data_IF_165474343805
#
_entry.id   IF_165474343805
#
_cell.length_a   1.000
_cell.length_b   1.000
_cell.length_c   1.000
_cell.angle_alpha   90.00
_cell.angle_beta   90.00
_cell.angle_gamma   90.00
#
_symmetry.space_group_name_H-M   'P 1'
#
loop_
_entity.id
_entity.type
_entity.pdbx_description
1 polymer ?
#
# COMPACT_ATOMS: atom_id res chain seq x y z
N UNK A 1 18.21 3.08 -22.17
CA UNK A 1 18.14 4.08 -21.13
C UNK A 1 18.04 3.88 -19.79
N UNK A 2 18.82 3.89 -19.30
CA UNK A 2 18.47 3.64 -17.59
C UNK A 2 18.27 5.07 -16.92
N UNK A 3 17.08 4.75 -16.30
CA UNK A 3 16.22 5.90 -16.09
C UNK A 3 16.94 5.84 -14.69
N UNK A 4 17.59 6.85 -14.40
CA UNK A 4 18.18 7.44 -13.13
C UNK A 4 16.94 7.19 -12.17
N UNK A 5 16.51 6.46 -11.31
CA UNK A 5 16.07 6.80 -10.16
C UNK A 5 17.14 7.63 -9.36
N UNK A 6 16.67 8.94 -9.65
CA UNK A 6 16.99 10.08 -7.89
C UNK A 6 16.37 9.27 -6.74
N UNK A 7 17.51 8.86 -6.03
CA UNK A 7 16.58 8.35 -4.53
C UNK A 7 15.67 9.31 -4.34
N UNK A 8 14.88 9.12 -3.48
CA UNK A 8 13.93 9.89 -3.13
C UNK A 8 14.39 10.50 -1.56
N UNK A 9 15.38 10.19 -0.89
CA UNK A 9 16.29 11.01 -0.05
C UNK A 9 17.09 11.87 -0.41
N UNK A 10 17.19 12.29 -2.03
CA UNK A 10 17.67 13.61 -1.77
C UNK A 10 16.84 14.56 -2.70
N UNK A 11 16.19 14.55 -2.97
CA UNK A 11 14.51 15.31 -3.12
C UNK A 11 14.26 16.78 -2.15
N UNK A 12 14.51 18.00 -3.19
CA UNK A 12 14.55 19.18 -2.37
C UNK A 12 13.00 19.09 -1.78
N UNK A 13 12.40 19.79 -0.75
CA UNK A 13 10.82 19.99 -0.77
C UNK A 13 10.12 20.97 -1.92
N UNK A 14 10.79 21.15 -3.01
CA UNK A 14 9.92 21.72 -3.89
C UNK A 14 9.77 20.53 -5.25
N UNK A 15 10.72 19.57 -5.41
CA UNK A 15 10.99 18.64 -5.90
C UNK A 15 9.89 17.52 -5.58
N UNK A 16 9.59 17.65 -3.63
CA UNK A 16 8.70 16.91 -3.70
C UNK A 16 6.86 16.86 -3.81
N UNK A 17 7.03 18.26 -3.32
CA UNK A 17 5.63 19.12 -3.98
C UNK A 17 5.21 18.72 -5.08
N UNK A 18 6.40 18.91 -6.58
CA UNK A 18 6.30 18.80 -8.01
C UNK A 18 5.16 17.41 -8.00
N UNK A 19 6.39 16.27 -7.42
CA UNK A 19 6.00 15.04 -7.19
C UNK A 19 4.86 14.34 -7.35
N UNK A 20 4.05 15.45 -5.53
CA UNK A 20 2.94 15.34 -5.09
C UNK A 20 1.88 15.86 -5.77
N UNK A 21 2.51 17.34 -7.09
CA UNK A 21 1.50 17.56 -8.14
C UNK A 21 0.80 16.92 -9.10
N UNK A 22 1.63 16.33 -9.28
CA UNK A 22 1.51 14.67 -9.98
C UNK A 22 -0.09 14.16 -9.98
N UNK A 23 -0.48 14.03 -8.66
CA UNK A 23 -1.24 12.69 -8.18
C UNK A 23 -2.20 14.11 -7.36
N UNK A 24 -2.61 14.66 -6.59
CA UNK A 24 -3.09 15.71 -5.86
C UNK A 24 -3.23 17.39 -6.62
N UNK A 25 -4.51 17.53 -6.89
CA UNK A 25 -4.57 18.71 -7.63
C UNK A 25 -4.77 20.19 -6.14
N UNK A 26 -4.29 20.77 -6.40
CA UNK A 26 -4.44 21.76 -4.89
C UNK A 26 -3.58 21.92 -3.84
N UNK A 27 -4.23 22.08 -2.74
CA UNK A 27 -3.72 21.82 -1.67
C UNK A 27 -2.38 22.47 -1.12
N UNK A 28 -1.64 23.15 -1.31
CA UNK A 28 -0.24 23.79 -1.36
C UNK A 28 0.38 23.78 -0.51
N UNK A 29 -0.39 24.03 0.98
CA UNK A 29 0.11 24.36 2.09
C UNK A 29 0.14 22.97 2.89
N UNK A 30 -0.42 22.17 2.60
CA UNK A 30 -0.41 20.64 3.40
C UNK A 30 0.50 20.15 2.64
N UNK A 31 0.64 19.72 1.13
CA UNK A 31 2.01 19.33 0.35
C UNK A 31 3.31 20.45 0.82
N UNK A 32 3.19 21.29 1.11
CA UNK A 32 4.60 22.08 1.68
C UNK A 32 5.28 21.79 2.86
N UNK A 33 3.80 21.30 3.75
CA UNK A 33 4.30 20.99 5.37
C UNK A 33 4.61 19.61 5.02
N UNK A 34 4.27 18.87 4.66
CA UNK A 34 4.37 17.16 4.64
C UNK A 34 5.77 17.28 3.57
N UNK A 35 5.95 17.69 2.62
CA UNK A 35 7.38 17.72 1.91
C UNK A 35 8.81 18.52 2.63
N UNK A 36 8.76 19.53 3.87
CA UNK A 36 9.15 19.76 4.91
C UNK A 36 9.48 18.89 5.88
N UNK A 37 8.62 17.97 6.46
CA UNK A 37 8.67 17.57 7.26
C UNK A 37 9.55 15.64 6.39
N UNK A 38 8.91 15.50 5.57
CA UNK A 38 10.04 14.49 4.67
C UNK A 38 11.40 15.08 4.59
N UNK A 39 11.62 16.21 4.13
CA UNK A 39 12.87 16.69 3.91
C UNK A 39 13.88 16.86 5.25
N UNK A 40 12.88 17.42 6.32
CA UNK A 40 13.61 17.43 7.88
C UNK A 40 14.03 16.22 8.39
N UNK A 41 13.25 14.74 8.03
CA UNK A 41 13.94 13.27 8.39
C UNK A 41 15.30 13.18 7.54
N UNK A 42 15.52 13.34 6.31
CA UNK A 42 16.74 13.55 5.74
C UNK A 42 18.08 14.30 6.13
N UNK A 43 17.75 15.56 6.74
CA UNK A 43 18.60 16.43 7.20
C UNK A 43 18.63 16.26 8.70
N UNK A 44 18.09 15.67 9.18
CA UNK A 44 18.02 15.09 10.71
C UNK A 44 19.03 13.81 11.14
N UNK A 45 19.27 12.83 9.58
CA UNK A 45 20.18 11.78 9.35
C UNK A 45 21.31 11.87 9.02
N UNK A 46 21.51 13.46 8.74
CA UNK A 46 22.77 13.95 8.29
C UNK A 46 23.36 14.55 9.92
N UNK A 47 22.68 14.52 10.80
CA UNK A 47 23.14 15.23 12.22
C UNK A 47 24.04 13.99 12.55
N UNK A 48 25.14 14.67 13.56
CA UNK A 48 25.63 13.98 14.93
C UNK A 48 24.90 12.94 15.32
N UNK A 49 25.22 11.81 16.39
CA UNK A 49 24.60 11.21 16.91
C UNK A 49 23.72 11.55 17.96
N UNK A 50 24.48 12.47 18.66
CA UNK A 50 23.97 12.98 19.98
C UNK A 50 22.99 14.03 19.68
N UNK A 51 22.99 14.85 18.83
CA UNK A 51 22.15 16.08 18.06
C UNK A 51 20.70 15.09 17.55
N UNK A 52 21.16 14.31 16.74
CA UNK A 52 20.13 13.60 16.00
C UNK A 52 19.09 13.18 17.16
N UNK A 53 19.28 12.15 17.85
CA UNK A 53 18.38 11.59 18.93
C UNK A 53 17.60 13.14 19.67
N UNK A 54 17.94 13.99 19.87
CA UNK A 54 17.19 15.28 20.25
C UNK A 54 16.09 15.65 19.52
N UNK A 55 16.95 15.70 17.84
CA UNK A 55 16.07 16.33 16.96
C UNK A 55 14.36 15.10 16.64
N UNK A 56 13.42 15.28 17.35
CA UNK A 56 11.57 14.84 17.37
C UNK A 56 11.16 15.31 15.60
N UNK A 57 10.59 14.40 15.29
CA UNK A 57 9.58 14.81 14.04
C UNK A 57 8.77 16.09 14.20
N UNK A 58 8.16 16.71 13.35
CA UNK A 58 6.84 17.68 14.15
C UNK A 58 6.18 16.86 12.99
N UNK A 59 4.98 16.70 14.18
CA UNK A 59 3.55 16.02 13.36
C UNK A 59 2.75 17.17 12.79
N UNK A 60 1.84 16.42 12.40
CA UNK A 60 0.83 17.36 11.49
C UNK A 60 -0.75 17.03 11.62
N UNK A 61 -1.43 18.04 12.05
CA UNK A 61 -2.79 18.16 12.03
C UNK A 61 -3.46 18.61 10.72
N UNK A 62 -3.85 18.10 9.32
CA UNK A 62 -4.78 18.30 8.48
C UNK A 62 -6.34 18.00 8.73
N UNK A 63 -6.60 19.61 8.97
CA UNK A 63 -8.09 19.95 8.89
C UNK A 63 -8.56 20.16 7.68
N UNK A 64 -9.97 19.97 7.52
CA UNK A 64 -10.58 20.80 6.16
C UNK A 64 -11.44 19.37 5.62
N UNK A 65 -12.48 19.32 5.12
CA UNK A 65 -13.77 18.21 4.21
C UNK A 65 -13.51 17.07 4.22
N UNK A 66 -14.25 16.24 3.85
CA UNK A 66 -14.12 14.88 3.17
C UNK A 66 -13.94 14.76 1.76
N UNK A 67 -12.76 13.92 1.07
CA UNK A 67 -12.50 13.91 -0.33
C UNK A 67 -12.18 15.04 -0.63
N UNK A 68 -10.67 15.63 -0.15
CA UNK A 68 -10.09 16.95 -0.56
C UNK A 68 -8.63 16.49 -0.33
N UNK A 69 -8.26 15.04 -0.38
CA UNK A 69 -6.45 14.61 -0.73
C UNK A 69 -6.09 14.50 0.57
N UNK A 70 -6.51 14.57 2.03
CA UNK A 70 -5.97 14.54 3.19
C UNK A 70 -5.18 12.97 3.02
N UNK A 71 -5.64 11.65 3.14
CA UNK A 71 -4.93 10.89 3.25
C UNK A 71 -4.05 10.36 1.88
N UNK A 72 -4.64 10.81 0.86
CA UNK A 72 -3.39 10.70 -0.20
C UNK A 72 -2.76 11.32 -0.32
N UNK A 73 -2.29 12.85 0.17
CA UNK A 73 -0.95 13.53 0.40
C UNK A 73 -0.37 12.56 1.34
N UNK A 74 -0.31 12.07 2.06
CA UNK A 74 -0.05 10.97 3.48
C UNK A 74 0.45 9.90 2.65
N UNK A 75 -0.34 9.35 2.19
CA UNK A 75 0.33 8.18 1.02
C UNK A 75 1.17 8.37 0.28
N UNK A 76 0.80 9.20 -0.13
CA UNK A 76 2.09 9.41 -2.14
C UNK A 76 3.11 10.16 -0.86
N UNK A 77 3.01 10.44 0.06
CA UNK A 77 4.40 11.11 0.92
C UNK A 77 5.11 9.61 1.32
N UNK A 78 4.50 8.62 2.11
CA UNK A 78 4.94 7.78 1.99
C UNK A 78 5.76 7.02 0.92
N UNK A 79 4.51 6.67 -0.44
CA UNK A 79 5.48 6.02 -1.36
C UNK A 79 6.78 6.87 -2.16
N UNK A 80 6.92 8.12 -1.83
CA UNK A 80 8.00 8.51 -2.25
C UNK A 80 9.14 8.66 -1.52
N UNK A 81 8.97 8.74 -0.16
CA UNK A 81 9.99 8.10 1.01
C UNK A 81 10.43 6.62 0.89
N UNK A 82 9.25 5.73 0.04
CA UNK A 82 9.87 3.90 0.26
C UNK A 82 9.93 4.00 2.10
N UNK A 83 9.30 4.51 2.16
CA UNK A 83 8.63 4.56 3.84
C UNK A 83 7.70 2.97 4.29
N UNK A 84 7.46 2.58 5.47
CA UNK A 84 6.44 2.01 5.77
C UNK A 84 5.24 2.71 6.38
N UNK A 85 4.10 2.53 6.26
CA UNK A 85 3.06 3.09 6.31
C UNK A 85 1.82 3.09 6.72
N UNK A 86 1.25 2.95 7.67
CA UNK A 86 -0.11 2.99 8.02
C UNK A 86 -1.26 3.59 8.04
N UNK A 87 -1.94 3.35 7.97
CA UNK A 87 -3.56 4.41 7.50
C UNK A 87 -4.24 3.80 9.16
N UNK A 88 -5.17 4.27 9.67
CA UNK A 88 -5.91 4.14 10.79
C UNK A 88 -6.95 4.87 10.81
N UNK A 89 -8.07 4.63 11.47
CA UNK A 89 -9.15 5.57 11.67
C UNK A 89 -9.24 5.72 13.46
N UNK A 90 -9.06 6.94 13.59
CA UNK A 90 -9.62 6.84 15.26
C UNK A 90 -10.61 6.18 16.49
N UNK A 91 -11.49 6.09 15.67
CA UNK A 91 -12.63 5.28 15.59
C UNK A 91 -12.66 3.76 15.88
N UNK A 92 -11.76 3.17 15.68
CA UNK A 92 -11.28 1.99 15.74
C UNK A 92 -10.92 1.89 17.03
N UNK A 93 -10.34 2.49 17.83
CA UNK A 93 -9.65 2.13 19.13
C UNK A 93 -10.71 2.48 19.94
N UNK A 94 -10.75 1.85 21.11
CA UNK A 94 -11.29 2.24 22.49
C UNK A 94 -10.24 2.37 23.71
N UNK A 95 -11.03 2.42 24.89
CA UNK A 95 -10.14 2.99 26.02
C UNK A 95 -9.84 1.88 26.28
N UNK A 96 -8.72 1.56 26.54
CA UNK A 96 -7.93 0.41 27.12
C UNK A 96 -8.96 -0.16 28.58
N UNK A 97 -8.98 -1.42 28.18
CA UNK A 97 -9.91 -2.55 29.50
C UNK A 97 -11.49 -2.28 29.05
N UNK A 98 -11.99 -1.70 27.44
CA UNK A 98 -13.00 -1.78 26.85
C UNK A 98 -12.77 -2.87 25.77
N UNK A 99 -13.76 -3.49 25.55
CA UNK A 99 -13.58 -4.65 24.17
C UNK A 99 -13.55 -3.66 22.58
N UNK A 100 -11.93 -3.52 22.05
CA UNK A 100 -11.71 -2.87 21.22
C UNK A 100 -10.50 -3.32 21.26
N UNK A 101 -10.03 -2.49 19.95
CA UNK A 101 -8.63 -2.30 19.58
C UNK A 101 -7.73 -1.35 20.32
N UNK A 102 -6.28 -2.29 20.89
CA UNK A 102 -5.40 -1.39 21.58
C UNK A 102 -4.51 -0.65 20.57
N UNK A 103 -4.68 1.00 21.06
CA UNK A 103 -3.92 1.83 20.30
C UNK A 103 -2.33 1.19 19.54
N UNK A 104 -1.76 0.43 20.20
CA UNK A 104 -0.52 0.11 20.05
C UNK A 104 -0.57 -0.87 19.13
N UNK A 105 -1.33 -1.40 18.54
CA UNK A 105 -2.04 -2.25 17.25
C UNK A 105 -1.33 -1.70 16.34
N UNK A 106 -1.21 -0.14 16.28
CA UNK A 106 -0.84 0.88 14.85
C UNK A 106 0.43 0.70 14.74
N UNK A 107 0.97 0.38 15.56
CA UNK A 107 2.83 0.10 15.90
C UNK A 107 3.35 -1.42 15.79
N UNK A 108 2.53 -2.09 15.33
CA UNK A 108 2.39 -3.91 15.06
C UNK A 108 1.95 -4.00 14.17
N UNK A 109 0.62 -3.18 13.47
CA UNK A 109 0.48 -2.78 11.76
C UNK A 109 1.55 -2.62 10.90
N UNK A 110 2.12 -1.23 11.14
CA UNK A 110 3.31 -0.49 11.29
C UNK A 110 4.83 -1.29 10.61
N UNK A 111 4.78 -2.21 11.49
CA UNK A 111 5.73 -3.31 11.85
C UNK A 111 5.69 -4.11 10.86
N UNK A 112 4.57 -5.23 10.40
CA UNK A 112 4.09 -5.81 9.53
C UNK A 112 4.18 -5.42 7.93
N UNK A 113 4.00 -3.84 7.48
CA UNK A 113 3.96 -3.49 6.65
C UNK A 113 5.45 -3.45 6.70
N UNK A 114 5.99 -2.57 7.47
CA UNK A 114 7.83 -2.63 7.07
C UNK A 114 8.73 -3.95 6.30
N UNK A 115 8.13 -4.87 7.51
CA UNK A 115 8.68 -6.12 7.09
C UNK A 115 8.70 -7.17 6.05
N UNK A 116 6.75 -6.43 5.12
CA UNK A 116 6.30 -6.88 4.18
C UNK A 116 7.48 -6.19 2.83
N UNK A 117 7.78 -4.80 3.11
CA UNK A 117 8.26 -4.03 2.28
C UNK A 117 9.80 -4.39 2.15
N UNK A 118 10.47 -4.36 3.24
CA UNK A 118 12.30 -4.90 3.24
C UNK A 118 12.32 -6.04 3.13
N UNK A 119 10.94 -7.02 2.80
CA UNK A 119 11.22 -8.61 1.96
C UNK A 119 11.25 -8.25 0.37
N UNK A 120 9.90 -7.60 0.49
CA UNK A 120 9.94 -7.28 -1.36
C UNK A 120 11.44 -6.84 -1.88
N UNK A 121 11.70 -5.76 -1.36
CA UNK A 121 13.01 -5.26 -1.27
C UNK A 121 14.46 -6.28 -1.52
N UNK A 122 13.74 -6.80 -1.01
CA UNK A 122 15.41 -7.68 -0.82
C UNK A 122 15.30 -9.03 -2.01
N UNK A 123 13.90 -9.23 -1.96
CA UNK A 123 13.27 -10.00 -3.06
C UNK A 123 13.88 -9.77 -4.62
N UNK A 124 14.13 -8.48 -4.62
CA UNK A 124 13.79 -7.63 -6.07
C UNK A 124 15.93 -7.45 -5.98
N UNK A 125 16.48 -7.52 -5.26
CA UNK A 125 17.84 -7.17 -5.02
C UNK A 125 18.31 -8.95 -5.54
N UNK A 126 17.99 -9.58 -4.94
CA UNK A 126 18.35 -11.24 -5.13
C UNK A 126 17.70 -11.90 -6.47
N UNK A 127 17.15 -11.05 -7.08
CA UNK A 127 15.77 -11.70 -8.40
C UNK A 127 17.57 -12.28 -9.43
N UNK A 128 17.87 -11.90 -9.92
CA UNK A 128 18.86 -12.26 -11.11
C UNK A 128 19.61 -13.31 -10.42
N UNK A 129 20.16 -13.59 -9.04
CA UNK A 129 20.31 -14.95 -8.50
C UNK A 129 19.56 -15.96 -8.59
N UNK A 130 18.11 -15.42 -7.72
CA UNK A 130 17.02 -16.26 -7.96
C UNK A 130 16.61 -16.92 -9.47
N UNK A 131 16.33 -15.87 -10.59
CA UNK A 131 16.22 -16.41 -11.63
C UNK A 131 17.24 -17.39 -12.09
N UNK A 132 18.41 -17.45 -12.22
CA UNK A 132 19.59 -18.40 -12.07
C UNK A 132 19.43 -19.52 -11.55
N UNK A 133 19.18 -19.40 -10.06
CA UNK A 133 19.07 -20.91 -9.21
C UNK A 133 17.51 -21.89 -9.76
N UNK A 134 16.87 -20.69 -10.29
CA UNK A 134 15.53 -21.56 -10.69
C UNK A 134 15.76 -21.72 -12.55
N UNK A 135 16.41 -21.64 -12.58
CA UNK A 135 16.81 -22.19 -14.64
C UNK A 135 17.54 -23.60 -14.35
N UNK A 136 18.62 -23.45 -13.30
CA UNK A 136 19.23 -24.50 -12.54
C UNK A 136 18.06 -25.52 -12.43
N UNK A 137 17.36 -25.60 -11.43
CA UNK A 137 16.42 -26.46 -10.92
C UNK A 137 15.23 -27.11 -12.15
N UNK A 138 14.95 -26.18 -13.10
CA UNK A 138 14.19 -26.40 -14.20
C UNK A 138 14.82 -27.74 -15.00
N UNK A 139 16.83 -27.14 -15.19
CA UNK A 139 17.53 -27.99 -16.10
C UNK A 139 17.46 -29.43 -15.50
N UNK A 140 17.81 -29.23 -13.51
CA UNK A 140 17.90 -30.75 -13.16
C UNK A 140 16.55 -31.34 -13.44
N UNK A 141 15.55 -30.84 -13.10
CA UNK A 141 14.21 -31.80 -13.21
C UNK A 141 14.04 -32.09 -15.24
N UNK A 142 14.48 -31.56 -15.98
CA UNK A 142 14.57 -31.74 -17.55
C UNK A 142 15.65 -33.05 -17.75
N UNK A 143 16.89 -33.05 -17.20
CA UNK A 143 18.08 -33.79 -17.30
C UNK A 143 18.24 -34.09 -15.52
N UNK A 144 17.54 -35.12 -15.50
CA UNK A 144 18.11 -36.07 -14.12
C UNK A 144 19.11 -36.87 -14.11
N UNK A 145 20.64 -36.40 -13.38
CA UNK A 145 21.52 -36.71 -12.92
C UNK A 145 21.29 -37.94 -12.80
N UNK A 146 22.11 -38.97 -13.46
CA UNK A 146 22.23 -40.28 -13.64
C UNK A 146 22.53 -40.69 -11.76
N UNK A 147 21.81 -40.99 -11.22
CA UNK A 147 22.24 -41.30 -9.87
C UNK A 147 23.15 -42.82 -9.96
N UNK A 148 24.29 -43.05 -10.17
CA UNK A 148 24.68 -43.89 -9.92
C UNK A 148 24.50 -44.90 -9.27
N UNK A 149 23.96 -46.18 -10.25
CA UNK A 149 23.44 -47.46 -9.31
C UNK A 149 24.18 -47.97 -8.18
N UNK A 150 23.40 -48.62 -7.21
CA UNK A 150 23.74 -48.83 -5.71
C UNK A 150 25.07 -50.10 -6.19
N UNK A 151 26.16 -49.81 -6.22
CA UNK A 151 27.18 -50.40 -6.01
C UNK A 151 28.55 -49.22 -4.88
N UNK A 152 29.11 -50.00 -4.43
CA UNK A 152 30.23 -49.62 -3.48
C UNK A 152 31.33 -49.24 -4.27
N UNK A 153 31.95 -48.73 -5.38
CA UNK A 153 32.85 -48.08 -5.63
C UNK A 153 33.18 -47.05 -4.81
N UNK A 154 34.69 -47.13 -3.93
CA UNK A 154 34.89 -45.73 -3.37
C UNK A 154 35.38 -44.57 -4.66
N UNK A 155 35.76 -45.12 -5.81
CA UNK A 155 35.89 -44.31 -6.99
C UNK A 155 35.42 -43.59 -8.03
N UNK A 156 34.19 -43.70 -7.63
CA UNK A 156 32.98 -43.39 -8.77
C UNK A 156 32.43 -42.40 -7.54
N UNK A 157 32.90 -41.74 -6.60
CA UNK A 157 32.39 -40.37 -5.58
C UNK A 157 33.34 -38.97 -6.11
N UNK A 158 34.19 -39.36 -7.14
CA UNK A 158 34.87 -38.06 -8.16
C UNK A 158 34.70 -38.04 -9.59
N UNK A 159 32.97 -37.88 -9.66
CA UNK A 159 32.76 -37.87 -11.28
C UNK A 159 32.27 -36.69 -11.20
N UNK A 160 33.36 -35.43 -11.97
CA UNK A 160 33.11 -34.15 -12.71
C UNK A 160 31.83 -34.33 -13.49
N UNK A 161 31.06 -33.12 -13.79
CA UNK A 161 29.75 -33.82 -14.64
C UNK A 161 30.81 -34.01 -15.86
N UNK A 162 30.44 -34.56 -16.97
CA UNK A 162 30.89 -34.92 -18.27
C UNK A 162 30.80 -34.14 -19.02
N UNK A 163 32.10 -33.79 -20.13
CA UNK A 163 31.83 -32.20 -20.96
C UNK A 163 30.57 -32.52 -21.51
N UNK A 164 30.29 -33.88 -22.22
CA UNK A 164 29.03 -33.67 -22.72
C UNK A 164 27.66 -33.59 -22.05
N UNK A 165 27.26 -34.21 -20.70
CA UNK A 165 26.72 -33.19 -19.75
C UNK A 165 26.70 -32.03 -19.23
N UNK A 166 27.58 -31.26 -19.71
CA UNK A 166 28.06 -29.69 -20.17
C UNK A 166 27.47 -29.00 -20.98
N UNK A 167 27.41 -29.61 -22.33
CA UNK A 167 27.41 -28.88 -23.42
C UNK A 167 25.83 -29.50 -23.62
N UNK A 168 25.25 -30.40 -23.66
CA UNK A 168 23.63 -30.95 -23.61
C UNK A 168 23.25 -29.72 -22.49
N UNK A 169 23.29 -29.31 -21.13
CA UNK A 169 23.08 -28.29 -20.08
C UNK A 169 22.50 -27.18 -20.70
N UNK A 170 24.71 -26.65 -21.49
CA UNK A 170 24.00 -25.63 -21.87
C UNK A 170 22.95 -24.99 -22.89
N UNK A 171 23.33 -26.10 -24.01
CA UNK A 171 22.14 -26.64 -24.97
C UNK A 171 20.39 -25.98 -24.20
N UNK A 172 20.44 -26.80 -23.27
CA UNK A 172 18.57 -26.77 -22.53
C UNK A 172 18.35 -25.46 -22.47
N UNK A 173 19.55 -24.63 -21.56
CA UNK A 173 19.38 -23.84 -20.94
C UNK A 173 19.45 -22.27 -22.09
N UNK A 174 20.03 -22.74 -23.18
CA UNK A 174 19.52 -21.51 -24.23
C UNK A 174 18.01 -22.11 -25.24
N UNK A 175 17.69 -22.87 -24.85
CA UNK A 175 16.14 -23.30 -25.62
C UNK A 175 15.41 -22.48 -24.65
N UNK A 176 15.57 -22.63 -23.00
CA UNK A 176 14.80 -22.24 -22.29
C UNK A 176 14.58 -20.68 -22.33
N UNK A 177 15.56 -20.16 -22.66
CA UNK A 177 15.85 -18.63 -22.43
C UNK A 177 15.36 -18.11 -23.52
N UNK A 178 15.04 -19.02 -24.91
CA UNK A 178 14.35 -18.24 -26.23
C UNK A 178 13.20 -19.18 -26.03
N UNK A 179 12.65 -19.36 -25.05
CA UNK A 179 11.10 -19.99 -24.62
C UNK A 179 10.20 -21.37 -25.77
N UNK A 180 11.43 -21.95 -26.04
CA UNK A 180 11.54 -22.51 -27.02
C UNK A 180 10.61 -24.13 -26.27
N UNK A 181 10.98 -24.16 -24.59
CA UNK A 181 10.51 -25.49 -23.70
C UNK A 181 9.49 -24.57 -23.21
N UNK A 182 8.51 -23.73 -23.21
CA UNK A 182 7.79 -23.58 -22.67
C UNK A 182 6.66 -24.06 -22.02
N UNK A 183 6.25 -24.63 -23.23
CA UNK A 183 4.97 -25.74 -23.20
C UNK A 183 4.96 -27.11 -22.60
N UNK A 184 6.45 -27.38 -22.62
CA UNK A 184 6.71 -28.61 -21.70
C UNK A 184 6.78 -29.15 -20.55
N UNK A 185 6.34 -29.65 -19.88
CA UNK A 185 5.69 -30.22 -18.50
C UNK A 185 6.76 -30.81 -17.98
N UNK A 186 6.97 -30.58 -16.32
CA UNK A 186 8.20 -31.07 -15.86
C UNK A 186 7.85 -31.11 -14.35
N UNK A 187 8.14 -32.13 -13.19
CA UNK A 187 7.45 -32.99 -12.15
C UNK A 187 8.31 -31.96 -11.10
N UNK A 188 7.84 -31.37 -10.54
CA UNK A 188 8.47 -30.42 -9.49
C UNK A 188 8.27 -30.60 -8.64
N UNK A 189 9.50 -30.38 -7.26
CA UNK A 189 9.24 -30.40 -5.95
C UNK A 189 8.86 -28.88 -5.40
N UNK A 190 7.74 -28.57 -5.07
CA UNK A 190 7.33 -27.24 -4.33
C UNK A 190 7.19 -27.08 -3.02
N UNK A 191 7.38 -26.11 -2.75
CA UNK A 191 7.49 -25.95 -1.22
C UNK A 191 6.06 -26.28 -0.96
N UNK A 192 5.20 -26.40 -0.03
CA UNK A 192 4.20 -26.27 0.30
C UNK A 192 4.33 -24.55 1.06
N UNK A 193 3.62 -24.18 0.18
CA UNK A 193 3.37 -22.84 0.80
C UNK A 193 2.07 -22.97 1.67
N UNK A 194 2.43 -23.98 2.68
CA UNK A 194 0.86 -23.86 3.89
C UNK A 194 1.51 -22.69 4.86
N UNK A 195 1.02 -21.45 4.14
CA UNK A 195 0.51 -20.41 5.21
C UNK A 195 -0.77 -20.80 5.75
N UNK A 196 -1.12 -22.08 6.57
CA UNK A 196 -2.28 -21.96 7.46
C UNK A 196 -1.56 -20.86 8.32
N UNK A 197 -2.79 -19.64 7.78
CA UNK A 197 -3.55 -18.47 8.74
C UNK A 197 -4.15 -18.96 9.83
N UNK A 198 -3.66 -19.95 10.54
CA UNK A 198 -4.19 -20.44 11.93
C UNK A 198 -5.24 -18.95 12.23
N UNK A 199 -6.59 -18.76 11.99
CA UNK A 199 -7.00 -17.72 12.97
C UNK A 199 -7.28 -17.49 14.27
N UNK A 200 -5.60 -17.34 14.84
CA UNK A 200 -6.00 -17.15 16.55
C UNK A 200 -7.00 -16.39 16.89
N UNK A 201 -7.85 -16.50 17.85
CA UNK A 201 -8.93 -15.21 18.56
C UNK A 201 -7.91 -13.95 18.66
N UNK A 202 -7.96 -12.93 18.93
CA UNK A 202 -7.01 -11.91 19.46
C UNK A 202 -7.10 -12.58 21.07
N UNK A 203 -5.60 -11.92 21.82
CA UNK A 203 -5.15 -12.83 22.91
C UNK A 203 -4.94 -13.92 22.80
N UNK A 204 -4.56 -15.14 21.46
CA UNK A 204 -3.85 -16.57 22.17
C UNK A 204 -2.86 -16.34 21.08
N UNK A 205 -2.30 -15.72 20.57
CA UNK A 205 -1.02 -15.57 19.67
C UNK A 205 -0.20 -16.71 20.15
N UNK A 206 0.67 -16.26 21.39
CA UNK A 206 1.23 -17.25 22.04
C UNK A 206 1.17 -18.91 21.82
N UNK A 207 -0.63 -19.06 22.37
CA UNK A 207 -1.08 -20.53 21.80
C UNK A 207 -0.74 -20.88 20.26
N UNK A 208 -1.06 -19.71 19.39
CA UNK A 208 -1.07 -19.80 18.03
C UNK A 208 0.31 -20.50 17.70
N UNK A 209 1.64 -19.82 18.41
CA UNK A 209 2.97 -20.03 17.85
C UNK A 209 3.39 -21.39 18.50
N UNK A 210 2.76 -21.53 19.65
CA UNK A 210 3.32 -22.96 20.25
C UNK A 210 2.50 -23.78 19.26
N UNK A 211 1.36 -23.77 18.81
CA UNK A 211 0.74 -24.53 18.00
C UNK A 211 1.78 -24.96 16.85
N UNK A 212 2.17 -23.73 16.26
CA UNK A 212 2.63 -24.02 14.83
C UNK A 212 3.97 -24.81 14.89
N UNK A 213 4.44 -24.52 16.23
CA UNK A 213 5.70 -24.80 16.36
C UNK A 213 5.59 -26.37 17.00
N UNK A 214 4.57 -27.08 17.36
CA UNK A 214 4.51 -28.10 18.00
C UNK A 214 3.87 -29.02 16.38
N UNK A 215 3.20 -28.67 15.83
CA UNK A 215 3.46 -29.01 14.54
C UNK A 215 4.18 -28.90 13.05
N UNK A 216 4.86 -27.74 13.64
CA UNK A 216 6.74 -28.00 12.88
C UNK A 216 7.14 -29.11 13.33
N UNK A 217 7.29 -29.63 14.33
CA UNK A 217 8.29 -30.31 15.04
C UNK A 217 7.79 -31.90 14.90
N UNK A 218 6.15 -31.95 15.11
CA UNK A 218 5.89 -33.86 14.56
C UNK A 218 5.28 -33.85 13.69
N UNK A 219 5.74 -33.08 12.51
CA UNK A 219 5.58 -32.98 10.94
C UNK A 219 6.48 -33.17 10.30
N UNK A 220 8.01 -34.46 10.48
CA UNK A 220 8.90 -34.92 10.23
C UNK A 220 8.57 -33.98 8.37
N UNK A 221 9.44 -32.84 8.11
CA UNK A 221 9.62 -32.38 6.76
C UNK A 221 8.61 -31.98 5.92
N UNK A 222 8.16 -30.77 5.59
CA UNK A 222 7.07 -29.96 4.23
C UNK A 222 7.33 -31.44 3.39
N UNK A 223 5.72 -31.78 3.33
CA UNK A 223 6.02 -32.86 2.14
C UNK A 223 5.91 -31.72 1.10
N UNK A 224 6.86 -32.17 0.18
CA UNK A 224 6.71 -31.46 -1.13
C UNK A 224 6.25 -31.61 -1.60
N UNK A 225 4.98 -31.52 -2.63
CA UNK A 225 4.16 -31.91 -3.51
C UNK A 225 4.30 -31.74 -4.90
N UNK A 226 4.93 -32.93 -5.31
CA UNK A 226 4.66 -33.35 -6.54
C UNK A 226 4.05 -32.90 -7.42
N UNK A 227 3.93 -31.85 -8.33
CA UNK A 227 3.60 -30.86 -8.99
C UNK A 227 3.88 -31.09 -10.67
N UNK A 228 3.06 -31.21 -11.36
CA UNK A 228 3.36 -31.46 -13.23
C UNK A 228 2.65 -30.15 -13.37
N UNK A 229 3.92 -29.19 -13.91
CA UNK A 229 3.71 -28.04 -15.10
C UNK A 229 4.07 -28.03 -15.90
N UNK A 230 3.32 -26.70 -16.87
CA UNK A 230 4.52 -26.14 -17.80
C UNK A 230 5.63 -25.44 -17.04
N UNK A 231 6.54 -25.47 -18.12
CA UNK A 231 7.77 -24.62 -17.67
C UNK A 231 7.31 -23.26 -17.84
N UNK A 232 6.54 -22.76 -18.34
CA UNK A 232 6.18 -21.47 -18.52
C UNK A 232 5.38 -20.95 -16.91
N UNK A 233 4.63 -22.20 -16.29
CA UNK A 233 3.90 -21.86 -15.05
C UNK A 233 4.73 -22.02 -13.98
N UNK A 234 5.87 -22.74 -14.15
CA UNK A 234 7.08 -23.15 -13.09
C UNK A 234 7.77 -22.11 -12.90
N UNK A 235 8.30 -21.40 -13.60
CA UNK A 235 9.10 -20.92 -13.63
C UNK A 235 9.50 -19.43 -12.83
N UNK A 236 7.79 -18.36 -12.89
CA UNK A 236 7.87 -17.74 -11.56
C UNK A 236 7.85 -18.42 -10.38
N UNK A 237 7.14 -19.19 -10.29
CA UNK A 237 6.91 -20.04 -8.80
C UNK A 237 8.40 -20.40 -8.21
N UNK A 238 9.18 -20.96 -8.99
CA UNK A 238 10.81 -21.55 -8.77
C UNK A 238 11.32 -20.09 -8.42
N UNK A 239 11.31 -19.40 -9.34
CA UNK A 239 12.18 -17.76 -8.92
C UNK A 239 11.34 -17.36 -7.58
N UNK A 240 10.48 -17.02 -7.45
CA UNK A 240 9.46 -16.67 -5.97
C UNK A 240 10.29 -17.39 -4.64
N UNK A 241 10.04 -18.90 -4.87
CA UNK A 241 10.75 -19.95 -4.17
C UNK A 241 12.14 -19.19 -3.65
N UNK A 242 13.36 -19.56 -4.55
CA UNK A 242 14.56 -19.47 -4.84
C UNK A 242 15.13 -17.83 -4.10
N UNK A 243 14.03 -16.93 -4.50
CA UNK A 243 14.30 -15.56 -4.11
C UNK A 243 14.21 -15.48 -2.67
N UNK A 244 13.07 -16.38 -2.10
CA UNK A 244 12.57 -16.15 -0.42
C UNK A 244 13.75 -17.42 0.14
N UNK A 245 14.63 -18.19 -0.74
CA UNK A 245 15.73 -19.03 0.11
C UNK A 245 17.49 -18.11 0.14
N UNK A 246 17.38 -17.37 -0.99
CA UNK A 246 18.27 -15.84 -0.99
C UNK A 246 18.47 -15.16 0.10
N UNK A 247 16.91 -14.75 0.77
CA UNK A 247 17.14 -13.48 1.42
C UNK A 247 17.41 -14.27 3.15
N UNK A 248 17.68 -13.56 3.47
CA UNK A 248 18.17 -13.55 5.17
C UNK A 248 16.79 -12.57 6.25
N UNK A 249 16.25 -13.38 6.49
CA UNK A 249 14.90 -12.51 7.81
C UNK A 249 15.46 -12.03 8.52
N UNK A 250 16.56 -12.48 8.97
CA UNK A 250 17.01 -11.82 10.18
C UNK A 250 17.75 -10.58 9.93
N UNK A 251 18.33 -10.25 8.77
CA UNK A 251 18.70 -8.64 7.85
C UNK A 251 17.32 -7.84 8.06
N UNK A 252 16.39 -8.31 7.01
CA UNK A 252 15.40 -7.98 6.75
C UNK A 252 14.50 -7.81 8.05
N UNK A 253 14.20 -8.01 9.30
CA UNK A 253 13.76 -7.89 10.52
C UNK A 253 14.50 -6.83 11.07
N UNK A 254 16.02 -6.60 11.07
CA UNK A 254 16.63 -5.71 11.76
C UNK A 254 16.15 -4.61 10.78
N UNK A 255 16.82 -4.42 9.69
CA UNK A 255 16.11 -3.15 8.86
C UNK A 255 14.59 -2.61 8.91
N UNK A 256 13.64 -3.64 8.67
CA UNK A 256 12.73 -3.39 9.21
C UNK A 256 11.92 -2.61 10.24
N UNK A 257 12.32 -2.97 11.77
CA UNK A 257 12.64 -2.40 12.81
C UNK A 257 13.27 -1.10 12.86
N UNK A 258 14.12 -0.84 12.24
CA UNK A 258 14.68 0.74 12.06
C UNK A 258 14.37 1.73 11.13
N UNK A 259 13.43 0.96 9.94
CA UNK A 259 12.94 1.67 8.98
C UNK A 259 11.72 2.15 9.45
N UNK A 260 10.91 1.31 10.29
CA UNK A 260 9.94 1.70 11.70
C UNK A 260 10.33 2.95 11.91
N UNK A 261 11.44 2.97 13.29
CA UNK A 261 11.96 4.06 14.20
C UNK A 261 12.16 4.99 13.27
N UNK A 262 12.96 5.11 11.96
CA UNK A 262 13.48 6.69 11.83
C UNK A 262 12.57 6.85 10.65
N UNK A 263 11.71 6.25 10.21
CA UNK A 263 10.67 6.40 8.68
C UNK A 263 9.68 6.00 8.50
N UNK A 264 9.32 5.09 9.75
CA UNK A 264 7.79 5.10 9.59
C UNK A 264 6.90 6.08 9.71
N UNK A 265 5.80 6.33 9.06
CA UNK A 265 4.54 7.33 8.93
C UNK A 265 3.18 6.56 9.55
N UNK A 266 2.89 7.05 10.51
CA UNK A 266 1.51 6.64 10.60
C UNK A 266 0.26 8.14 10.52
N UNK A 267 -0.79 7.19 9.71
CA UNK A 267 -1.72 8.25 9.50
C UNK A 267 -3.10 7.95 10.25
N UNK A 268 -3.58 8.93 11.21
CA UNK A 268 -4.96 8.94 11.83
C UNK A 268 -5.74 9.44 11.63
N UNK A 269 -7.03 8.84 10.82
CA UNK A 269 -7.93 9.61 10.14
C UNK A 269 -8.97 9.79 11.10
N UNK A 270 -10.14 10.55 10.77
CA UNK A 270 -10.98 10.99 11.79
C UNK A 270 -10.88 11.46 13.20
N UNK A 271 -9.55 12.08 13.39
CA UNK A 271 -9.21 12.55 15.15
C UNK A 271 -10.44 13.76 16.00
N UNK A 272 -11.35 14.01 14.90
CA UNK A 272 -11.89 14.83 15.37
C UNK A 272 -13.28 14.48 15.81
N UNK A 273 -13.21 13.08 15.25
CA UNK A 273 -14.77 12.10 16.21
C UNK A 273 -14.07 11.10 17.60
N UNK A 274 -13.05 11.65 18.13
CA UNK A 274 -12.45 11.37 19.53
C UNK A 274 -12.22 12.56 20.06
N UNK A 275 -12.90 13.95 19.77
CA UNK A 275 -12.81 15.39 20.50
C UNK A 275 -14.03 15.22 21.44
N UNK A 276 -13.93 16.39 22.41
CA UNK A 276 -14.89 16.35 22.72
C UNK A 276 -16.36 17.07 22.35
N UNK A 277 -17.58 16.53 22.16
CA UNK A 277 -18.65 17.27 21.62
C UNK A 277 -19.37 17.83 22.78
N UNK A 278 -19.25 19.28 23.45
CA UNK A 278 -20.13 20.38 23.67
C UNK A 278 -20.01 19.95 25.80
N UNK A 279 -20.97 20.51 25.96
CA UNK A 279 -20.85 20.52 27.99
C UNK A 279 -21.67 19.32 28.10
N UNK A 280 -22.63 18.43 27.43
CA UNK A 280 -22.85 17.78 28.08
C UNK A 280 -22.26 16.38 27.83
N UNK A 281 -21.79 16.30 29.03
CA UNK A 281 -20.77 15.05 29.61
C UNK A 281 -21.98 14.02 30.14
N UNK A 282 -22.59 13.05 29.08
CA UNK A 282 -22.32 11.89 28.65
C UNK A 282 -21.37 10.45 28.98
N UNK A 283 -21.78 9.17 28.91
CA UNK A 283 -20.89 8.53 29.20
C UNK A 283 -19.81 8.40 28.18
N UNK A 284 -20.06 8.33 27.22
CA UNK A 284 -19.36 8.56 25.55
C UNK A 284 -18.50 9.38 25.25
N UNK A 285 -18.50 10.26 26.07
CA UNK A 285 -17.63 11.24 25.94
C UNK A 285 -15.65 11.24 26.98
N UNK A 286 -16.08 10.11 27.94
CA UNK A 286 -15.66 9.48 28.76
C UNK A 286 -14.64 8.34 27.88
N UNK A 287 -15.25 7.75 26.86
CA UNK A 287 -14.13 6.85 26.26
C UNK A 287 -13.58 7.32 25.13
N UNK A 288 -14.07 8.73 24.23
CA UNK A 288 -13.43 9.23 23.35
C UNK A 288 -12.10 10.15 23.92
N UNK A 289 -12.22 11.00 24.97
CA UNK A 289 -11.20 11.03 26.16
C UNK A 289 -10.40 10.19 26.10
N UNK A 290 -10.02 8.69 26.38
CA UNK A 290 -9.88 7.70 26.72
C UNK A 290 -9.03 7.67 25.17
N UNK A 291 -9.21 7.00 24.51
CA UNK A 291 -8.73 7.32 23.08
C UNK A 291 -7.57 8.28 23.00
N UNK A 292 -8.01 9.47 23.29
CA UNK A 292 -6.72 10.31 22.99
C UNK A 292 -5.68 10.36 24.11
N UNK A 293 -5.87 9.84 25.30
CA UNK A 293 -5.19 9.78 26.03
C UNK A 293 -3.83 8.63 26.19
N UNK A 294 -4.91 7.38 25.60
CA UNK A 294 -3.76 6.40 25.29
C UNK A 294 -2.80 6.32 23.93
N UNK A 295 -3.65 7.42 22.94
CA UNK A 295 -2.63 7.74 21.43
C UNK A 295 -1.63 8.88 21.97
N UNK A 296 -1.49 9.34 22.81
CA UNK A 296 -0.79 10.63 23.90
C UNK A 296 1.22 9.63 23.81
N UNK A 297 1.23 8.44 24.79
CA UNK A 297 2.14 7.82 25.03
C UNK A 297 2.77 7.46 23.34
N UNK A 298 2.40 7.16 22.29
CA UNK A 298 2.60 7.02 20.93
C UNK A 298 3.34 7.99 20.27
N UNK A 299 2.59 9.01 20.54
CA UNK A 299 2.66 10.25 19.68
C UNK A 299 4.18 10.94 20.28
N UNK A 300 3.92 10.74 21.48
CA UNK A 300 5.40 11.25 23.19
C UNK A 300 6.85 10.53 22.51
N UNK A 301 6.44 9.30 22.12
CA UNK A 301 7.58 8.45 22.11
C UNK A 301 7.38 7.49 23.12
N UNK A 302 7.18 6.02 22.90
CA UNK A 302 7.30 5.00 23.90
C UNK A 302 8.24 3.78 23.07
N UNK A 303 8.05 2.88 23.93
CA UNK A 303 8.81 1.68 23.32
C UNK A 303 7.25 0.67 23.22
N UNK A 304 6.98 0.01 21.90
CA UNK A 304 6.02 -1.41 21.59
C UNK A 304 6.42 -2.31 21.32
N UNK A 305 6.14 -3.40 22.10
CA UNK A 305 6.49 -4.99 21.84
C UNK A 305 5.79 -5.35 20.56
N UNK A 306 6.57 -6.15 19.71
CA UNK A 306 6.14 -6.34 18.63
C UNK A 306 6.62 -8.00 18.31
N UNK A 307 6.20 -8.49 17.81
CA UNK A 307 6.65 -10.48 16.92
C UNK A 307 8.12 -10.29 16.36
N UNK A 308 8.47 -9.11 16.24
CA UNK A 308 9.83 -9.06 15.34
C UNK A 308 10.63 -8.26 16.42
N UNK A 309 10.69 -7.66 17.66
CA UNK A 309 11.44 -6.88 18.79
C UNK A 309 10.46 -6.07 18.77
N UNK A 310 11.00 -5.06 19.72
CA UNK A 310 10.69 -3.28 20.54
C UNK A 310 10.71 -2.55 19.51
N UNK A 311 9.88 -1.85 19.04
CA UNK A 311 10.14 -0.28 17.94
C UNK A 311 10.03 0.92 19.50
N UNK A 312 10.71 1.50 18.95
CA UNK A 312 10.81 3.04 19.64
C UNK A 312 9.61 4.00 18.54
N UNK A 313 8.79 4.80 19.22
CA UNK A 313 8.19 5.50 18.56
C UNK A 313 8.92 6.97 18.50
N UNK A 314 9.42 7.31 19.29
CA UNK A 314 10.05 9.00 18.95
C UNK A 314 10.08 9.71 17.80
N UNK A 315 10.27 8.74 16.49
CA UNK A 315 10.77 8.97 15.45
C UNK A 315 10.00 9.08 14.44
N UNK A 316 8.69 8.02 14.73
CA UNK A 316 8.09 8.26 13.88
C UNK A 316 6.84 9.04 13.12
N UNK A 317 6.77 9.64 12.12
CA UNK A 317 5.95 10.51 11.73
C UNK A 317 4.25 10.53 12.06
N UNK A 318 4.10 11.03 12.65
CA UNK A 318 2.32 10.97 13.01
C UNK A 318 1.56 12.29 12.12
N UNK A 319 0.65 12.12 11.50
CA UNK A 319 0.00 12.69 10.45
C UNK A 319 -1.45 12.54 10.76
N UNK A 320 -2.21 13.38 11.44
CA UNK A 320 -3.45 13.44 12.24
C UNK A 320 -4.86 14.05 10.84
N UNK A 321 -5.74 13.77 10.81
CA UNK A 321 -6.93 14.23 9.95
C UNK A 321 -7.85 14.16 10.57
N UNK A 322 -8.98 15.38 10.28
CA UNK A 322 -10.30 15.62 10.79
C UNK A 322 -10.77 16.48 10.35
N UNK A 323 -11.97 16.57 9.91
CA UNK A 323 -13.03 17.17 9.31
C UNK A 323 -13.42 18.55 10.29
N UNK A 324 -13.55 18.15 11.19
CA UNK A 324 -13.69 19.33 12.16
C UNK A 324 -14.62 20.15 11.90
N UNK A 325 -15.76 19.48 11.38
CA UNK A 325 -17.42 20.27 11.45
C UNK A 325 -18.00 20.74 12.80
N UNK A 326 -17.59 19.45 13.28
CA UNK A 326 -18.77 20.07 14.82
C UNK A 326 -17.99 20.20 16.05
N UNK A 327 -16.20 19.31 15.78
CA UNK A 327 -15.42 19.71 16.85
C UNK A 327 -14.55 20.38 16.33
N UNK A 328 -13.51 20.84 17.17
CA UNK A 328 -12.39 22.33 16.76
C UNK A 328 -11.00 21.53 17.35
N UNK A 329 -10.40 21.84 16.56
CA UNK A 329 -8.87 21.41 17.01
C UNK A 329 -8.40 21.52 18.81
N UNK A 330 -9.16 22.79 19.03
CA UNK A 330 -9.09 22.99 20.48
C UNK A 330 -10.19 22.07 21.21
N UNK A 331 -10.63 21.20 20.49
CA UNK A 331 -11.70 20.09 21.84
C UNK A 331 -10.67 19.08 21.56
N UNK A 332 -9.74 18.53 20.89
CA UNK A 332 -8.52 17.99 21.69
C UNK A 332 -8.17 18.40 22.86
N UNK A 333 -7.90 17.30 23.54
CA UNK A 333 -6.96 17.38 25.03
C UNK A 333 -5.55 17.95 24.86
N UNK A 334 -5.31 19.05 25.56
CA UNK A 334 -4.09 20.15 25.30
C UNK A 334 -2.62 19.32 25.34
N UNK A 335 -2.42 18.00 25.95
CA UNK A 335 -1.48 17.73 26.15
C UNK A 335 -1.18 16.64 24.35
N UNK A 336 -2.38 16.07 23.21
CA UNK A 336 -2.25 15.82 22.21
C UNK A 336 -2.05 17.35 21.11
N UNK A 337 -2.83 18.29 21.72
CA UNK A 337 -2.42 19.13 20.82
C UNK A 337 -1.44 19.86 21.24
N UNK A 338 -0.33 19.97 22.03
CA UNK A 338 1.11 20.39 21.84
C UNK A 338 1.67 19.08 20.89
N UNK A 339 1.21 17.95 20.52
CA UNK A 339 2.11 17.18 20.05
C UNK A 339 2.05 17.25 18.80
N UNK A 340 0.79 17.51 17.84
CA UNK A 340 0.32 18.35 17.22
C UNK A 340 0.54 19.54 16.38
N UNK A 341 1.85 20.51 16.21
CA UNK A 341 2.17 21.81 16.16
C UNK A 341 2.22 22.47 14.86
N UNK A 342 2.11 21.29 13.57
CA UNK A 342 2.13 22.00 12.15
C UNK A 342 0.54 21.61 12.03
N UNK A 343 -0.40 22.57 11.93
CA UNK A 343 -1.42 22.66 11.52
C UNK A 343 -1.98 23.08 9.97
N UNK A 344 -2.12 22.36 9.30
CA UNK A 344 -2.44 22.90 7.58
C UNK A 344 -4.13 22.63 7.18
N UNK A 345 -4.70 23.46 7.05
CA UNK A 345 -6.14 23.40 6.44
C UNK A 345 -5.81 23.09 5.06
N UNK A 346 -7.03 22.24 4.71
CA UNK A 346 -7.17 21.74 3.17
C UNK A 346 -8.79 22.48 3.12
N UNK A 347 -8.50 23.24 1.83
CA UNK A 347 -9.46 24.07 1.17
C UNK A 347 -11.21 23.19 0.50
N UNK A 348 -12.29 23.83 0.56
CA UNK A 348 -12.99 22.37 -0.32
C UNK A 348 -12.58 22.67 -1.47
N UNK A 349 -12.83 21.44 -2.56
CA UNK A 349 -13.06 21.54 -3.53
C UNK A 349 -13.67 22.66 -4.47
N UNK A 350 -13.30 23.40 -5.49
CA UNK A 350 -13.82 24.30 -6.42
C UNK A 350 -14.42 23.18 -7.63
N UNK A 351 -15.20 23.72 -8.36
CA UNK A 351 -15.65 23.10 -9.87
C UNK A 351 -14.07 23.23 -10.84
N UNK A 352 -13.73 24.36 -10.49
CA UNK A 352 -12.35 23.75 -11.44
C UNK A 352 -11.04 22.82 -10.56
N UNK A 353 -11.41 22.89 -9.91
CA UNK A 353 -10.32 21.58 -8.87
C UNK A 353 -10.79 20.19 -9.34
N UNK A 354 -12.15 19.70 -9.89
CA UNK A 354 -13.23 19.18 -9.72
C UNK A 354 -12.75 18.29 -11.65
N UNK A 355 -12.76 19.82 -12.67
CA UNK A 355 -12.08 19.37 -13.88
C UNK A 355 -10.35 18.93 -13.91
N UNK A 356 -9.81 19.70 -13.50
CA UNK A 356 -8.26 20.04 -13.06
C UNK A 356 -7.92 18.12 -12.86
N UNK A 357 -9.09 17.68 -11.49
CA UNK A 357 -9.16 16.16 -10.90
C UNK A 357 -8.98 15.20 -11.90
N UNK A 358 -9.77 15.18 -12.62
CA UNK A 358 -10.21 14.04 -14.24
C UNK A 358 -9.53 14.33 -15.61
N UNK A 359 -8.29 15.62 -15.08
CA UNK A 359 -7.47 15.98 -16.56
C UNK A 359 -5.94 15.53 -16.19
N UNK A 360 -5.66 16.20 -15.41
CA UNK A 360 -4.13 16.49 -14.74
C UNK A 360 -3.46 15.09 -14.18
N UNK A 361 -4.11 14.50 -13.25
CA UNK A 361 -3.17 13.24 -12.59
C UNK A 361 -2.89 12.14 -13.40
N UNK A 362 -1.62 11.63 -13.55
CA UNK A 362 -1.73 10.52 -14.24
C UNK A 362 -1.92 9.71 -14.33
N UNK A 363 -3.19 9.54 -13.19
CA UNK A 363 -3.98 8.14 -13.38
C UNK A 363 -5.25 9.09 -13.01
N UNK A 364 -5.82 10.05 -13.41
CA UNK A 364 -6.62 10.50 -13.76
C UNK A 364 -8.19 9.45 -13.75
N UNK A 365 -9.23 9.87 -13.52
CA UNK A 365 -10.33 8.60 -13.84
C UNK A 365 -11.01 8.69 -15.10
N UNK A 366 -10.62 9.71 -15.92
CA UNK A 366 -10.95 9.70 -16.85
C UNK A 366 -10.09 8.44 -17.91
N UNK A 367 -9.05 8.76 -17.52
CA UNK A 367 -7.81 7.86 -18.24
C UNK A 367 -8.04 6.21 -17.49
N UNK A 368 -8.36 6.10 -16.59
CA UNK A 368 -8.76 4.69 -15.61
C UNK A 368 -10.21 3.82 -16.10
N UNK A 369 -10.80 4.92 -17.19
CA UNK A 369 -11.98 4.52 -17.32
C UNK A 369 -11.84 3.96 -18.70
N UNK A 370 -11.12 5.06 -19.54
CA UNK A 370 -10.62 4.72 -20.83
C UNK A 370 -9.46 3.53 -21.04
N UNK A 371 -9.04 3.28 -19.88
CA UNK A 371 -8.25 1.86 -19.81
C UNK A 371 -8.84 0.53 -19.78
N UNK A 372 -9.91 0.73 -18.73
CA UNK A 372 -10.94 -0.63 -18.33
C UNK A 372 -11.52 -1.02 -19.33
N UNK A 373 -12.40 -0.05 -20.30
CA UNK A 373 -13.37 -0.38 -21.07
C UNK A 373 -12.61 -1.16 -22.82
N UNK A 374 -11.13 -0.59 -22.49
CA UNK A 374 -9.91 -0.49 -23.57
C UNK A 374 -9.86 -1.88 -23.54
N UNK A 375 -9.95 -2.56 -22.40
CA UNK A 375 -9.44 -4.34 -22.33
C UNK A 375 -10.50 -5.11 -22.71
N UNK A 376 -11.87 -4.59 -23.26
CA UNK A 376 -12.84 -5.36 -23.87
C UNK A 376 -13.47 -4.62 -25.23
N UNK A 377 -12.16 -3.81 -25.86
CA UNK A 377 -12.07 -3.31 -27.34
C UNK A 377 -12.51 -2.07 -27.37
N UNK A 378 -13.56 -1.89 -26.24
CA UNK A 378 -14.22 -0.41 -26.80
C UNK A 378 -13.08 1.00 -26.24
N UNK A 379 -12.95 1.70 -27.19
CA UNK A 379 -12.22 2.79 -27.59
C UNK A 379 -13.42 3.88 -26.84
N UNK A 380 -13.31 4.61 -25.73
CA UNK A 380 -14.06 5.66 -24.84
C UNK A 380 -12.32 7.07 -24.71
N UNK A 381 -12.99 8.23 -25.52
CA UNK A 381 -12.90 9.41 -24.87
C UNK A 381 -14.10 10.16 -24.19
N UNK A 382 -13.19 11.20 -23.26
CA UNK A 382 -14.05 12.49 -22.76
C UNK A 382 -13.77 14.06 -23.53
N UNK A 383 -14.61 14.21 -24.00
CA UNK A 383 -14.27 15.86 -24.50
C UNK A 383 -14.14 16.87 -23.31
N UNK A 384 -13.86 17.38 -23.89
CA UNK A 384 -13.53 19.01 -23.08
C UNK A 384 -14.61 19.83 -22.07
N UNK A 385 -15.77 19.48 -22.73
CA UNK A 385 -17.25 20.08 -22.53
C UNK A 385 -18.33 19.09 -21.69
N UNK A 386 -17.77 17.53 -22.47
CA UNK A 386 -18.21 16.84 -21.27
C UNK A 386 -17.43 16.50 -19.64
N UNK A 387 -15.90 16.75 -19.64
CA UNK A 387 -15.23 16.77 -18.73
C UNK A 387 -15.76 18.32 -17.95
N UNK A 388 -16.41 19.54 -18.51
CA UNK A 388 -16.29 20.83 -17.59
C UNK A 388 -18.06 19.98 -17.55
N UNK A 389 -18.77 19.59 -17.90
CA UNK A 389 -20.45 19.38 -17.44
C UNK A 389 -20.01 17.98 -15.94
N UNK A 390 -19.52 17.09 -15.96
CA UNK A 390 -19.05 16.74 -15.07
C UNK A 390 -18.35 17.18 -13.68
N UNK A 391 -17.73 18.13 -14.15
CA UNK A 391 -17.12 18.44 -12.88
C UNK A 391 -18.25 19.70 -11.91
N UNK A 392 -19.19 20.28 -13.50
CA UNK A 392 -20.27 21.10 -12.53
C UNK A 392 -21.19 20.54 -12.21
N UNK A 393 -21.61 18.86 -12.40
CA UNK A 393 -22.77 18.04 -11.74
C UNK A 393 -21.91 17.68 -10.51
N UNK A 394 -20.63 17.04 -10.38
CA UNK A 394 -20.20 16.77 -9.10
C UNK A 394 -19.74 17.77 -7.76
N UNK A 395 -19.86 19.28 -8.59
CA UNK A 395 -19.62 20.17 -7.89
C UNK A 395 -21.55 20.87 -7.24
N UNK A 396 -22.36 20.53 -8.06
CA UNK A 396 -23.57 20.95 -7.59
C UNK A 396 -24.20 19.77 -6.64
N UNK A 397 -24.26 18.48 -6.57
CA UNK A 397 -24.28 17.99 -6.35
C UNK A 397 -23.67 17.66 -4.68
N UNK A 398 -22.33 18.00 -4.60
CA UNK A 398 -21.46 18.67 -3.22
C UNK A 398 -22.33 19.65 -2.62
N UNK A 399 -22.83 20.85 -3.66
CA UNK A 399 -23.38 21.72 -2.58
C UNK A 399 -24.56 21.79 -1.87
N UNK A 400 -25.68 20.56 -2.86
CA UNK A 400 -26.54 20.64 -2.01
C UNK A 400 -27.04 19.28 -1.22
N UNK A 401 -26.26 18.49 -1.19
CA UNK A 401 -26.03 17.35 -0.58
C UNK A 401 -25.05 17.32 0.25
N UNK A 402 -24.62 16.33 1.61
CA UNK A 402 -23.49 16.08 1.83
C UNK A 402 -21.86 16.37 0.76
N UNK A 403 -21.48 16.83 1.33
CA UNK A 403 -19.71 17.34 0.48
C UNK A 403 -18.75 16.04 1.30
N UNK A 404 -18.87 15.36 -0.30
CA UNK A 404 -17.43 14.17 -0.11
C UNK A 404 -16.56 14.54 -1.18
N UNK A 405 -16.62 15.43 -1.61
CA UNK A 405 -15.19 16.05 -2.07
C UNK A 405 -14.89 15.30 -3.46
N UNK A 406 -13.78 15.25 -4.13
CA UNK A 406 -13.70 14.14 -4.99
C UNK A 406 -14.24 12.85 -5.12
N UNK A 407 -14.68 12.04 -4.01
CA UNK A 407 -15.46 11.00 -3.96
C UNK A 407 -16.59 11.10 -4.77
N UNK A 408 -17.24 12.47 -5.16
CA UNK A 408 -17.99 12.39 -5.72
C UNK A 408 -17.76 12.28 -7.41
N UNK A 409 -17.20 12.26 -7.99
CA UNK A 409 -16.06 11.97 -9.07
C UNK A 409 -16.51 10.75 -9.59
N UNK A 410 -16.23 9.88 -8.83
CA UNK A 410 -16.59 8.52 -9.17
C UNK A 410 -17.99 8.10 -8.83
N UNK A 411 -18.57 8.62 -7.88
CA UNK A 411 -20.28 8.62 -8.04
C UNK A 411 -20.79 8.32 -9.83
N UNK A 412 -20.25 9.75 -9.73
CA UNK A 412 -20.76 10.46 -11.06
C UNK A 412 -20.26 9.68 -12.55
N UNK A 413 -19.16 9.16 -12.63
CA UNK A 413 -18.56 8.55 -13.53
C UNK A 413 -19.08 7.27 -13.40
N UNK A 414 -18.96 6.25 -12.20
CA UNK A 414 -19.88 5.11 -12.18
C UNK A 414 -21.04 5.31 -12.97
N UNK A 415 -22.13 5.87 -12.52
CA UNK A 415 -23.48 6.08 -13.21
C UNK A 415 -23.55 6.37 -14.41
N UNK A 416 -22.10 7.47 -15.05
CA UNK A 416 -22.29 7.68 -16.44
C UNK A 416 -22.25 6.84 -17.62
N UNK A 417 -21.10 5.56 -16.75
CA UNK A 417 -20.92 4.71 -17.52
C UNK A 417 -21.52 3.59 -17.19
N UNK A 418 -22.68 3.00 -16.31
CA UNK A 418 -23.16 2.06 -15.97
C UNK A 418 -23.56 1.20 -17.32
N UNK A 419 -24.24 1.99 -17.77
CA UNK A 419 -24.89 1.06 -18.94
C UNK A 419 -23.73 0.52 -20.42
N UNK A 420 -22.76 1.51 -19.79
CA UNK A 420 -21.82 1.24 -21.65
C UNK A 420 -20.90 0.15 -20.98
N UNK A 421 -20.51 0.08 -19.52
CA UNK A 421 -19.57 -1.10 -18.71
C UNK A 421 -20.14 -2.36 -19.02
N UNK A 422 -21.50 -2.48 -18.73
CA UNK A 422 -22.24 -3.62 -18.80
C UNK A 422 -22.35 -4.06 -20.38
N UNK A 423 -22.30 -3.30 -21.09
CA UNK A 423 -22.65 -3.73 -22.32
C UNK A 423 -21.06 -3.89 -23.33
N UNK A 424 -20.18 -3.35 -22.67
CA UNK A 424 -18.57 -3.60 -23.49
C UNK A 424 -17.85 -4.57 -24.19
N UNK A 425 -19.09 -5.90 -23.37
CA UNK A 425 -17.82 -7.42 -24.00
C UNK A 425 -18.89 -7.42 -25.15
N UNK A 426 -19.78 -7.18 -25.24
CA UNK A 426 -20.71 -6.74 -26.91
C UNK A 426 -20.42 -5.85 -27.72
N UNK A 427 -19.64 -5.11 -27.19
CA UNK A 427 -19.62 -3.18 -28.01
C UNK A 427 -17.83 -3.33 -28.82
N UNK A 428 -17.77 -4.69 -28.66
CA UNK A 428 -15.78 -4.70 -29.00
C UNK A 428 -15.44 -3.58 -30.93
N UNK A 429 -14.50 -3.32 -30.73
CA UNK A 429 -14.17 -2.63 -31.81
C UNK A 429 -15.16 -0.75 -31.90
N UNK A 430 -15.69 -0.65 -30.82
CA UNK A 430 -16.38 0.49 -30.59
C UNK A 430 -15.36 1.80 -30.32
N UNK A 431 -16.02 2.53 -31.23
CA UNK A 431 -15.06 3.94 -30.58
C UNK A 431 -16.37 4.66 -30.37
N UNK A 432 -15.83 5.61 -29.09
CA UNK A 432 -17.33 6.38 -28.46
C UNK A 432 -16.68 7.49 -27.82
N UNK A 433 -16.90 8.52 -28.08
CA UNK A 433 -16.82 10.34 -27.73
C UNK A 433 -18.31 10.21 -26.60
N UNK A 434 -17.31 10.65 -25.60
CA UNK A 434 -18.37 11.12 -24.12
C UNK A 434 -18.03 12.40 -24.45
N UNK A 435 -19.56 13.11 -25.10
CA UNK A 435 -19.79 14.61 -24.97
C UNK A 435 -21.00 15.36 -23.63
N UNK A 436 -21.18 16.54 -23.85
CA UNK A 436 -21.78 17.16 -22.54
C UNK A 436 -23.51 16.61 -23.32
N UNK A 437 -23.77 16.52 -24.50
CA UNK A 437 -24.83 16.00 -24.47
C UNK A 437 -25.05 14.02 -23.75
N UNK A 438 -24.63 13.31 -24.40
CA UNK A 438 -23.96 12.26 -23.57
C UNK A 438 -24.36 12.43 -21.89
N UNK A 439 -23.43 13.25 -21.57
CA UNK A 439 -23.30 13.35 -19.66
C UNK A 439 -24.93 13.67 -19.82
N UNK A 440 -25.47 14.93 -20.32
CA UNK A 440 -26.88 15.71 -19.69
C UNK A 440 -27.83 14.05 -19.93
N UNK A 441 -27.87 13.76 -20.93
CA UNK A 441 -28.77 12.32 -21.39
C UNK A 441 -28.75 11.14 -20.22
N UNK A 442 -27.37 10.67 -19.68
CA UNK A 442 -27.41 10.10 -18.85
C UNK A 442 -27.62 10.05 -16.77
N UNK A 443 -27.25 11.33 -16.87
CA UNK A 443 -27.40 12.43 -15.41
C UNK A 443 -28.05 13.23 -15.34
N UNK A 444 -28.86 14.53 -16.55
CA UNK A 444 -29.30 15.01 -16.09
C UNK A 444 -30.86 15.00 -15.41
N UNK A 445 -31.10 14.14 -15.61
CA UNK A 445 -32.50 13.45 -14.67
C UNK A 445 -32.45 13.28 -13.20
N UNK A 446 -31.14 12.50 -12.86
CA UNK A 446 -30.51 12.45 -11.43
C UNK A 446 -30.41 13.81 -10.87
N UNK A 447 -29.56 15.22 -11.68
CA UNK A 447 -29.30 16.14 -10.77
C UNK A 447 -30.42 17.15 -10.64
N UNK A 448 -31.79 17.18 -11.76
CA UNK A 448 -32.76 17.81 -11.72
C UNK A 448 -33.88 16.99 -10.31
N UNK A 449 -33.70 15.91 -9.70
CA UNK A 449 -34.30 15.03 -8.64
C UNK A 449 -33.37 15.32 -7.45
N UNK A 450 -33.93 15.85 -6.54
CA UNK A 450 -33.01 15.65 -5.14
C UNK A 450 -32.95 14.28 -4.34
N UNK A 451 -34.26 13.86 -4.38
CA UNK A 451 -34.65 12.68 -4.13
C UNK A 451 -33.65 11.61 -4.50
N UNK A 452 -33.81 11.47 -5.83
CA UNK A 452 -33.09 9.81 -6.95
C UNK A 452 -31.52 10.43 -6.74
N UNK A 453 -31.43 11.90 -6.85
CA UNK A 453 -29.71 11.96 -6.57
C UNK A 453 -29.34 11.91 -5.06
N UNK A 454 -30.19 12.06 -3.67
CA UNK A 454 -29.72 11.36 -2.99
C UNK A 454 -29.58 9.68 -2.34
N UNK A 455 -30.17 9.61 -3.09
CA UNK A 455 -30.37 7.43 -3.07
C UNK A 455 -28.97 7.12 -4.30
N UNK A 456 -28.67 7.62 -5.29
CA UNK A 456 -28.05 7.18 -6.34
C UNK A 456 -26.22 8.10 -6.84
N UNK A 457 -26.39 8.98 -6.18
CA UNK A 457 -25.37 9.22 -6.23
C UNK A 457 -24.92 9.90 -4.98
#
# INVERSE_FOLDING_TARGET
>A
MSKIEVSSATMTPREIVQELDRHIVGQHDAKRAVAIALRNRWRRMQLVPELRNEVMPKNILMIGPTGVGKTEIARRLATLANAPFVKVEATRFTEVGYVGKDVEQIIRDLADTAVKLYREQAKVRVRTQAEERAEDRILDALLPRRSGGIGFDPEAARNEPSAQDNETRIKFRKMLRSGELDEREIELDLAANVSMDIMTPPGMEEMGQQLKSMFANLGGGAKAHKRTLTIKAARPLLVEEEAGKLVNEDDIRTAAIEACEQHGIVFIDEIDKVAKRGDNVGGGDVSREGVQRDLLPLVEGSNVSTKYGTIKTDHILFIASGAFHLAKPSDLIPELQGRFPIRVELGALSKNDFVRILTEPKAALTKQYEALLGTEGVKVSFTADAIDRLAEIAFQVNERQENIGARRLHTVLERLLDSLSYEAPDRDGETLAIDSAYVDAHLGELVQDPDLSRYIL
#
